data_IF_277313496013
#
_entry.id   IF_277313496013
#
_cell.length_a   1.000
_cell.length_b   1.000
_cell.length_c   1.000
_cell.angle_alpha   90.00
_cell.angle_beta   90.00
_cell.angle_gamma   90.00
#
_symmetry.space_group_name_H-M   'P 1'
#
loop_
_entity.id
_entity.type
_entity.pdbx_description
1 polymer ?
#
# COMPACT_ATOMS: atom_id res chain seq x y z
N UNK A 1 1.16 -10.22 9.05
CA UNK A 1 2.51 -9.22 9.48
C UNK A 1 2.75 -7.70 9.18
N UNK A 2 3.29 -7.54 8.07
CA UNK A 2 4.24 -6.23 7.24
C UNK A 2 2.47 -5.04 7.02
N UNK A 3 1.47 -5.26 7.30
CA UNK A 3 0.32 -4.26 7.36
C UNK A 3 0.56 -3.11 8.33
N UNK A 4 0.38 -1.86 7.82
CA UNK A 4 0.51 -0.75 8.72
C UNK A 4 -0.52 -1.21 10.04
N UNK A 5 -0.30 -0.69 11.01
CA UNK A 5 -1.11 -0.58 12.22
C UNK A 5 -2.39 -0.14 11.93
N UNK A 6 -2.92 0.56 10.87
CA UNK A 6 -3.96 1.08 11.08
C UNK A 6 -5.03 -0.22 10.17
N UNK A 7 -4.17 -0.76 9.50
CA UNK A 7 -4.91 -1.82 9.21
C UNK A 7 -4.55 -3.42 9.64
N UNK A 8 -4.65 -3.35 11.13
CA UNK A 8 -4.57 -4.25 12.06
C UNK A 8 -3.22 -5.01 12.00
N UNK A 9 -1.71 -4.60 10.97
CA UNK A 9 -0.40 -5.02 11.08
C UNK A 9 0.31 -4.73 12.26
N UNK A 10 1.81 -4.74 12.19
CA UNK A 10 2.23 -4.20 13.86
C UNK A 10 3.16 -3.28 12.90
N UNK A 11 2.91 -2.71 11.90
CA UNK A 11 3.43 -1.58 11.48
C UNK A 11 5.54 -1.94 10.77
N UNK A 12 5.60 -3.68 11.08
CA UNK A 12 6.67 -3.93 10.25
C UNK A 12 6.21 -3.53 8.78
N UNK A 13 7.67 -2.93 7.99
CA UNK A 13 7.54 -3.17 6.51
C UNK A 13 7.77 -4.90 6.25
N UNK A 14 7.19 -4.78 4.99
CA UNK A 14 7.60 -6.02 4.32
C UNK A 14 9.24 -6.05 3.07
N UNK A 15 9.91 -6.97 3.74
CA UNK A 15 11.56 -6.58 3.57
C UNK A 15 11.67 -6.90 1.41
N UNK A 16 10.61 -7.75 1.09
CA UNK A 16 10.46 -8.28 0.23
C UNK A 16 10.00 -7.04 -0.92
N UNK A 17 8.90 -6.49 -0.39
CA UNK A 17 8.16 -5.40 -0.67
C UNK A 17 8.67 -3.89 -0.59
N UNK A 18 9.47 -3.68 0.44
CA UNK A 18 10.70 -2.69 0.42
C UNK A 18 11.96 -3.29 -0.52
N UNK A 19 12.21 -4.29 -1.00
CA UNK A 19 14.19 -4.09 -1.62
C UNK A 19 13.32 -4.20 -3.28
N UNK A 20 12.21 -4.18 -3.41
CA UNK A 20 11.23 -3.90 -5.01
C UNK A 20 11.59 -2.41 -4.81
N UNK A 21 11.04 -1.91 -3.86
CA UNK A 21 10.81 -0.19 -3.82
C UNK A 21 12.69 0.58 -4.00
N UNK A 22 13.61 -0.32 -3.48
CA UNK A 22 14.89 0.02 -3.62
C UNK A 22 15.40 -0.22 -4.67
N UNK A 23 15.10 -1.42 -5.67
CA UNK A 23 15.37 -1.66 -6.55
C UNK A 23 14.79 -0.43 -7.70
N UNK A 24 13.30 -0.25 -7.39
CA UNK A 24 12.81 1.06 -8.23
C UNK A 24 13.58 2.48 -8.16
N UNK A 25 14.19 2.21 -6.87
CA UNK A 25 15.07 3.56 -6.39
C UNK A 25 16.49 3.95 -7.57
N UNK A 26 16.92 2.29 -7.44
CA UNK A 26 18.16 2.14 -9.19
C UNK A 26 17.53 2.64 -10.34
N UNK A 27 16.67 2.11 -10.77
CA UNK A 27 15.90 2.04 -12.06
C UNK A 27 15.47 3.78 -12.56
N UNK A 28 14.68 4.73 -11.38
CA UNK A 28 14.43 6.06 -11.14
C UNK A 28 15.63 6.50 -11.86
N UNK A 29 17.08 5.87 -10.98
CA UNK A 29 18.74 7.22 -10.87
C UNK A 29 18.85 6.89 -12.16
N UNK A 30 18.59 5.86 -13.15
CA UNK A 30 19.39 5.21 -14.11
C UNK A 30 18.53 6.43 -15.24
N UNK A 31 16.96 6.56 -15.07
CA UNK A 31 15.97 6.86 -15.93
C UNK A 31 16.14 8.75 -15.60
N UNK A 32 16.78 9.11 -14.59
CA UNK A 32 16.75 10.56 -14.47
C UNK A 32 18.13 10.83 -14.71
N UNK A 33 19.36 10.09 -14.50
CA UNK A 33 20.63 10.72 -14.96
C UNK A 33 21.49 9.51 -16.04
N UNK A 34 21.20 9.41 -16.80
CA UNK A 34 21.49 8.23 -18.08
C UNK A 34 23.27 8.80 -18.07
N UNK A 35 23.29 9.92 -17.75
CA UNK A 35 25.23 10.18 -17.87
C UNK A 35 25.90 9.71 -16.76
N UNK A 36 25.56 9.32 -15.32
CA UNK A 36 26.26 8.66 -14.17
C UNK A 36 26.82 6.99 -14.50
N UNK A 37 27.61 7.31 -14.01
CA UNK A 37 28.28 6.09 -14.33
C UNK A 37 27.96 4.53 -14.00
N UNK A 38 26.95 4.10 -13.08
CA UNK A 38 25.65 3.07 -12.96
C UNK A 38 25.34 2.92 -14.25
N UNK A 39 23.86 4.55 -14.91
CA UNK A 39 23.78 4.60 -15.73
C UNK A 39 24.54 4.06 -17.26
N UNK A 40 25.74 4.49 -17.67
CA UNK A 40 26.74 3.89 -18.54
C UNK A 40 26.67 2.59 -18.67
N UNK A 41 27.29 1.95 -17.57
CA UNK A 41 27.54 1.06 -17.21
C UNK A 41 26.75 -0.13 -17.98
N UNK A 42 25.48 0.63 -17.37
CA UNK A 42 24.35 -1.02 -16.94
C UNK A 42 23.72 -0.94 -18.65
N UNK A 43 23.32 0.46 -18.67
CA UNK A 43 22.58 0.71 -20.67
C UNK A 43 23.74 0.31 -21.31
N UNK A 44 25.23 0.91 -21.42
CA UNK A 44 25.94 0.44 -22.47
C UNK A 44 26.32 -1.34 -22.43
N UNK A 45 25.82 -1.94 -21.62
CA UNK A 45 25.98 -3.44 -21.57
C UNK A 45 24.85 -4.07 -22.07
N UNK A 46 23.41 -3.70 -21.55
CA UNK A 46 22.77 -4.55 -21.37
C UNK A 46 21.48 -3.90 -22.56
N UNK A 47 21.19 -2.52 -22.54
CA UNK A 47 20.78 -1.74 -23.36
C UNK A 47 21.51 -0.95 -24.84
N UNK A 48 21.42 -1.94 -25.73
CA UNK A 48 22.34 -1.44 -26.66
C UNK A 48 21.59 -0.95 -27.79
N UNK A 49 20.19 -1.50 -28.23
CA UNK A 49 19.50 -1.42 -29.07
C UNK A 49 18.20 -0.63 -28.76
N UNK A 50 18.32 -1.13 -27.52
CA UNK A 50 16.70 -0.59 -26.23
C UNK A 50 16.57 0.16 -25.64
N UNK A 51 15.60 0.86 -25.43
CA UNK A 51 15.35 2.32 -23.81
C UNK A 51 15.49 1.06 -22.89
N UNK A 52 15.75 1.42 -21.96
CA UNK A 52 16.05 1.13 -20.50
C UNK A 52 14.48 0.72 -20.23
N UNK A 53 13.20 1.53 -20.31
CA UNK A 53 11.54 0.80 -20.13
C UNK A 53 11.04 -0.57 -20.63
N UNK A 54 12.05 -0.72 -22.07
CA UNK A 54 11.66 -1.76 -23.25
C UNK A 54 13.14 -2.88 -23.27
N UNK A 55 13.99 -2.36 -22.76
CA UNK A 55 14.92 -3.53 -22.53
C UNK A 55 14.10 -4.60 -21.98
N UNK A 56 14.93 -5.99 -22.52
CA UNK A 56 14.15 -7.35 -21.73
C UNK A 56 15.54 -8.14 -21.75
N UNK A 57 15.26 -8.79 -20.41
CA UNK A 57 16.14 -9.73 -19.61
C UNK A 57 16.98 -10.73 -20.47
N UNK A 58 18.11 -10.66 -21.55
CA UNK A 58 19.07 -11.71 -21.88
C UNK A 58 18.86 -12.91 -21.04
N UNK A 59 19.29 -14.02 -21.65
CA UNK A 59 19.34 -15.46 -20.21
C UNK A 59 20.58 -15.05 -19.57
N UNK A 60 21.65 -14.78 -20.20
CA UNK A 60 22.99 -14.28 -19.85
C UNK A 60 23.29 -13.02 -18.58
N UNK A 61 21.86 -12.48 -18.18
CA UNK A 61 21.84 -11.41 -17.21
C UNK A 61 22.62 -11.92 -16.17
N UNK A 62 22.79 -10.68 -15.34
CA UNK A 62 23.54 -10.70 -13.80
C UNK A 62 22.35 -10.70 -12.98
N UNK A 63 22.31 -11.43 -11.64
CA UNK A 63 21.18 -11.21 -10.53
C UNK A 63 21.19 -9.62 -10.27
N UNK A 64 22.23 -9.12 -10.25
CA UNK A 64 21.54 -7.70 -9.80
C UNK A 64 21.09 -6.88 -11.07
N UNK A 65 21.52 -7.39 -12.46
CA UNK A 65 20.67 -6.94 -14.05
C UNK A 65 18.85 -7.12 -13.61
N UNK A 66 18.56 -8.46 -13.01
CA UNK A 66 17.02 -8.79 -12.78
C UNK A 66 16.81 -8.08 -12.36
N UNK A 67 17.40 -7.23 -10.63
CA UNK A 67 16.76 -7.02 -10.17
C UNK A 67 16.72 -5.32 -10.18
N UNK A 68 17.16 -4.62 -10.66
CA UNK A 68 17.09 -3.63 -11.61
C UNK A 68 15.76 -3.39 -12.37
N UNK A 69 15.64 -4.38 -13.45
CA UNK A 69 14.54 -4.72 -14.18
C UNK A 69 12.94 -4.94 -13.36
N UNK A 70 12.87 -5.67 -12.22
CA UNK A 70 11.96 -5.88 -11.48
C UNK A 70 11.59 -4.39 -10.86
N UNK A 71 12.36 -3.69 -10.69
CA UNK A 71 12.79 -2.13 -9.98
C UNK A 71 11.88 -1.05 -10.94
N UNK A 72 12.36 -1.98 -11.82
CA UNK A 72 11.80 -0.92 -13.43
C UNK A 72 10.61 -1.36 -13.89
N UNK A 73 9.85 -2.71 -13.77
CA UNK A 73 8.96 -3.09 -14.21
C UNK A 73 7.55 -2.25 -13.04
N UNK A 74 8.30 -2.08 -11.55
CA UNK A 74 7.20 -1.47 -10.50
C UNK A 74 7.34 0.01 -11.02
N UNK A 75 8.06 0.74 -11.66
CA UNK A 75 8.58 1.76 -11.79
C UNK A 75 7.62 2.10 -13.27
N UNK A 76 7.17 1.38 -13.82
CA UNK A 76 6.50 1.46 -15.34
C UNK A 76 5.09 1.21 -15.56
N UNK A 77 4.93 1.04 -13.93
CA UNK A 77 3.47 1.02 -14.09
C UNK A 77 2.47 2.39 -13.66
N UNK A 78 3.38 2.87 -13.06
CA UNK A 78 2.80 4.34 -12.46
C UNK A 78 4.03 5.54 -12.68
N UNK A 79 4.62 5.56 -14.03
CA UNK A 79 5.56 6.34 -14.55
C UNK A 79 4.15 7.40 -15.52
N UNK A 80 4.23 8.41 -15.53
CA UNK A 80 3.68 9.27 -16.46
C UNK A 80 4.75 10.23 -17.06
N UNK A 81 4.35 10.95 -18.44
CA UNK A 81 4.70 12.33 -19.05
C UNK A 81 4.60 13.19 -18.90
N UNK A 82 5.22 14.12 -18.37
CA UNK A 82 5.04 15.56 -18.14
C UNK A 82 5.52 15.84 -19.58
N UNK A 83 4.55 16.92 -19.98
CA UNK A 83 5.05 17.64 -21.33
C UNK A 83 5.82 18.66 -21.39
N UNK A 84 6.86 19.14 -21.93
CA UNK A 84 7.69 19.64 -22.00
C UNK A 84 7.71 20.66 -23.29
N UNK A 85 8.25 19.80 -24.45
CA UNK A 85 8.40 20.02 -26.12
C UNK A 85 7.56 19.29 -26.67
N UNK A 86 7.15 18.15 -26.41
CA UNK A 86 5.73 16.96 -26.94
C UNK A 86 6.76 16.41 -28.01
N UNK A 87 7.83 16.85 -28.45
CA UNK A 87 8.17 15.69 -28.91
C UNK A 87 9.24 14.07 -28.69
N UNK A 88 9.10 13.99 -27.42
CA UNK A 88 9.70 12.37 -26.95
C UNK A 88 8.34 11.79 -27.03
N UNK A 89 7.20 12.12 -26.70
CA UNK A 89 5.46 11.49 -26.27
C UNK A 89 4.85 11.52 -27.16
N UNK A 90 4.65 10.21 -27.46
CA UNK A 90 4.02 9.60 -29.26
C UNK A 90 2.79 9.61 -28.00
N UNK A 91 1.19 10.11 -28.62
CA UNK A 91 0.50 10.43 -27.98
C UNK A 91 -0.85 9.13 -27.47
N UNK A 92 -0.68 8.05 -29.00
CA UNK A 92 -1.70 6.87 -28.17
C UNK A 92 -0.65 5.76 -27.52
N UNK A 93 0.91 5.71 -27.32
CA UNK A 93 1.41 4.70 -26.97
C UNK A 93 1.69 5.08 -25.66
N UNK A 94 1.82 6.45 -25.24
CA UNK A 94 2.56 6.90 -24.09
C UNK A 94 1.22 7.75 -23.09
N UNK A 95 1.52 7.11 -21.47
CA UNK A 95 0.02 7.91 -20.79
C UNK A 95 1.11 9.40 -20.02
N UNK A 96 0.64 10.37 -20.87
CA UNK A 96 0.62 11.58 -20.67
C UNK A 96 -0.80 12.93 -20.69
N UNK A 97 -1.98 11.95 -20.64
CA UNK A 97 -3.34 12.80 -20.16
C UNK A 97 -3.40 12.97 -18.47
N UNK A 98 -2.55 12.69 -17.81
CA UNK A 98 -3.04 12.66 -16.07
C UNK A 98 -1.19 12.63 -15.72
N UNK A 99 -1.81 13.51 -14.80
CA UNK A 99 0.09 13.93 -13.90
C UNK A 99 -0.77 12.87 -12.62
N UNK A 100 -1.38 12.45 -12.21
CA UNK A 100 -2.02 11.31 -10.85
C UNK A 100 -2.03 10.00 -11.40
N UNK A 101 -2.31 9.53 -12.55
CA UNK A 101 -3.23 8.49 -12.91
C UNK A 101 -2.35 7.90 -14.77
N UNK A 102 -1.99 6.42 -15.05
CA UNK A 102 -1.48 6.13 -15.79
C UNK A 102 -2.62 6.50 -17.03
N UNK A 103 -3.08 7.72 -17.61
CA UNK A 103 -4.28 7.49 -18.94
C UNK A 103 -3.49 7.91 -20.09
N UNK A 104 -3.80 7.39 -20.82
CA UNK A 104 -3.84 6.76 -22.43
C UNK A 104 -4.95 7.34 -23.41
N UNK A 105 -5.23 8.10 -24.23
CA UNK A 105 -6.09 7.76 -25.21
C UNK A 105 -6.90 6.56 -25.56
N UNK A 106 -8.07 6.58 -25.72
CA UNK A 106 -9.11 5.12 -26.01
C UNK A 106 -8.85 4.76 -27.35
N UNK A 107 -8.59 3.48 -27.16
CA UNK A 107 -8.78 3.12 -29.16
C UNK A 107 -7.45 3.09 -29.69
N UNK A 108 -7.32 1.67 -30.23
CA UNK A 108 -6.54 1.32 -31.31
C UNK A 108 -6.25 3.04 -32.04
N UNK A 109 -4.83 3.62 -32.21
CA UNK A 109 -4.65 4.45 -33.41
C UNK A 109 -5.24 4.37 -34.85
N UNK A 110 -5.34 4.98 -35.53
CA UNK A 110 -5.72 5.06 -36.90
C UNK A 110 -4.02 4.97 -37.63
N UNK A 111 -3.72 3.92 -38.53
CA UNK A 111 -2.05 4.09 -38.66
C UNK A 111 -1.51 5.37 -38.90
N UNK A 112 -2.38 6.11 -39.37
CA UNK A 112 -1.64 7.18 -39.71
C UNK A 112 -1.48 8.22 -39.17
N UNK A 113 -1.97 8.28 -37.52
CA UNK A 113 -1.67 8.34 -36.00
C UNK A 113 -0.95 7.81 -35.32
N UNK A 114 -0.37 6.78 -35.35
CA UNK A 114 0.10 6.23 -34.50
C UNK A 114 1.45 6.66 -34.08
N UNK A 115 2.20 7.52 -35.10
CA UNK A 115 3.13 7.93 -34.41
C UNK A 115 3.00 9.40 -34.59
N UNK A 116 1.58 9.98 -34.28
CA UNK A 116 1.92 11.10 -33.80
C UNK A 116 2.45 11.45 -32.69
N UNK A 117 2.70 12.83 -32.47
CA UNK A 117 3.75 13.48 -31.22
C UNK A 117 2.91 14.36 -30.46
N UNK A 118 2.97 14.20 -29.23
CA UNK A 118 2.42 15.82 -28.73
C UNK A 118 2.52 16.92 -29.34
N UNK A 119 3.87 16.73 -29.73
CA UNK A 119 4.37 18.55 -30.27
C UNK A 119 3.28 18.88 -31.79
N UNK A 120 3.12 17.38 -32.13
CA UNK A 120 2.27 18.01 -33.24
C UNK A 120 1.08 18.26 -32.74
N UNK A 121 -0.16 18.35 -31.63
CA UNK A 121 -1.09 19.33 -31.37
C UNK A 121 -0.63 20.49 -30.98
N UNK A 122 0.75 21.14 -31.22
CA UNK A 122 1.08 22.86 -30.79
C UNK A 122 0.72 23.43 -31.86
N UNK A 123 0.60 24.51 -31.68
CA UNK A 123 0.26 25.70 -32.80
C UNK A 123 1.55 25.69 -33.71
N UNK A 124 2.33 25.89 -35.02
CA UNK A 124 3.01 26.35 -35.48
C UNK A 124 3.95 27.71 -35.26
N UNK A 125 4.99 27.24 -33.76
CA UNK A 125 5.87 28.39 -33.04
C UNK A 125 5.61 28.83 -32.11
N UNK A 126 4.14 28.13 -31.09
CA UNK A 126 4.02 28.21 -30.04
C UNK A 126 3.84 26.92 -29.47
N UNK A 127 3.80 27.50 -27.96
CA UNK A 127 3.88 25.94 -27.53
C UNK A 127 2.32 26.00 -26.69
N UNK A 128 1.50 26.75 -27.32
CA UNK A 128 -0.28 26.84 -27.04
C UNK A 128 -0.94 25.49 -27.91
N UNK A 129 -1.78 25.02 -27.45
CA UNK A 129 -2.63 23.60 -28.05
C UNK A 129 -3.22 24.08 -29.23
N UNK A 130 -3.20 23.65 -30.46
CA UNK A 130 -4.19 23.56 -31.43
C UNK A 130 -5.71 23.11 -31.48
N UNK A 131 -6.35 23.67 -31.20
CA UNK A 131 -7.91 23.45 -30.83
C UNK A 131 -8.62 22.81 -31.66
N UNK A 132 -8.20 22.92 -32.99
CA UNK A 132 -9.29 22.42 -34.19
C UNK A 132 -8.57 21.28 -34.39
N UNK A 133 -6.96 21.12 -34.30
CA UNK A 133 -6.58 19.43 -34.41
C UNK A 133 -7.11 18.61 -33.11
N UNK A 134 -7.40 19.12 -32.19
CA UNK A 134 -7.83 18.39 -30.97
C UNK A 134 -8.93 18.04 -31.19
N UNK A 135 -9.98 18.92 -31.38
CA UNK A 135 -11.10 18.14 -32.11
C UNK A 135 -11.46 17.12 -32.76
N UNK A 136 -10.05 17.12 -33.72
CA UNK A 136 -10.37 15.99 -34.76
C UNK A 136 -9.35 15.00 -34.61
N UNK A 137 -8.62 14.75 -33.38
CA UNK A 137 -7.95 13.86 -33.37
C UNK A 137 -8.19 13.02 -31.62
N UNK A 138 -8.72 14.31 -30.73
CA UNK A 138 -9.06 13.29 -29.26
C UNK A 138 -10.03 13.90 -29.00
N UNK A 139 -11.07 14.30 -29.20
CA UNK A 139 -12.44 15.14 -28.99
C UNK A 139 -13.12 14.93 -27.44
N UNK A 140 -12.49 13.71 -27.54
CA UNK A 140 -13.05 13.42 -25.33
C UNK A 140 -12.16 13.71 -24.39
N UNK A 141 -10.92 13.58 -24.69
CA UNK A 141 -9.91 14.39 -24.06
C UNK A 141 -9.32 15.59 -24.10
N UNK A 142 -10.15 16.58 -25.23
CA UNK A 142 -10.00 18.19 -25.20
C UNK A 142 -10.05 18.80 -23.86
N UNK A 143 -11.10 18.60 -23.24
CA UNK A 143 -10.97 19.19 -21.48
C UNK A 143 -9.61 19.35 -20.56
N UNK A 144 -9.03 17.54 -21.09
CA UNK A 144 -8.46 17.26 -20.22
C UNK A 144 -6.86 17.83 -20.50
N UNK A 145 -6.81 17.71 -21.67
CA UNK A 145 -5.35 18.03 -22.19
C UNK A 145 -5.36 19.93 -22.71
N UNK A 146 -5.99 20.55 -22.28
CA UNK A 146 -6.31 22.06 -22.12
C UNK A 146 -5.85 22.04 -20.86
N UNK A 147 -6.25 21.65 -19.80
CA UNK A 147 -5.36 21.95 -18.52
C UNK A 147 -3.98 21.60 -18.14
N UNK A 148 -3.15 20.57 -19.34
CA UNK A 148 -1.81 20.56 -19.63
C UNK A 148 -1.48 22.30 -19.79
N UNK A 149 -0.15 22.18 -18.74
CA UNK A 149 0.55 23.76 -19.73
C UNK A 149 1.60 23.23 -20.10
N UNK A 150 2.27 23.47 -21.21
CA UNK A 150 3.58 22.32 -21.69
C UNK A 150 4.23 23.89 -21.35
N UNK A 151 6.15 23.45 -21.84
CA UNK A 151 7.00 24.51 -20.88
C UNK A 151 7.27 25.22 -22.29
N UNK A 152 6.62 26.59 -21.59
CA UNK A 152 7.36 27.94 -22.15
C UNK A 152 8.53 28.20 -22.70
N UNK A 153 9.37 27.67 -21.82
CA UNK A 153 10.63 28.13 -21.43
C UNK A 153 11.72 26.50 -22.82
N UNK A 154 10.59 25.88 -23.40
CA UNK A 154 11.70 25.26 -24.23
C UNK A 154 12.02 23.32 -23.60
N UNK A 155 11.84 23.49 -22.26
CA UNK A 155 12.44 22.74 -21.66
C UNK A 155 11.77 20.91 -22.30
N UNK A 156 12.57 19.98 -22.08
CA UNK A 156 12.31 18.79 -22.85
C UNK A 156 11.44 17.83 -21.86
N UNK A 157 10.30 17.17 -22.73
CA UNK A 157 9.60 16.35 -22.02
C UNK A 157 10.68 15.25 -20.71
N UNK A 158 9.67 15.44 -19.70
CA UNK A 158 10.31 14.37 -18.99
C UNK A 158 9.77 12.97 -18.14
N UNK A 159 9.85 12.53 -17.59
CA UNK A 159 8.98 10.76 -16.69
C UNK A 159 8.96 11.12 -15.48
N UNK A 160 7.77 11.61 -14.72
CA UNK A 160 7.39 11.89 -13.45
C UNK A 160 6.71 10.35 -12.60
N UNK A 161 7.28 10.25 -11.54
CA UNK A 161 6.46 9.51 -10.67
C UNK A 161 4.84 9.64 -10.46
N UNK A 162 4.20 9.26 -10.81
CA UNK A 162 2.68 9.68 -10.91
C UNK A 162 1.81 9.53 -9.04
N UNK A 163 2.78 8.66 -8.39
CA UNK A 163 1.97 8.34 -7.19
C UNK A 163 3.23 9.73 -6.04
N UNK A 164 3.51 10.47 -6.34
CA UNK A 164 4.11 11.64 -5.71
C UNK A 164 4.04 13.11 -6.54
N UNK A 165 2.87 13.83 -5.65
CA UNK A 165 3.08 15.78 -6.02
C UNK A 165 4.38 15.81 -6.98
N UNK A 166 5.45 15.57 -6.00
CA UNK A 166 6.63 16.38 -6.90
C UNK A 166 6.95 15.84 -7.98
N UNK A 167 6.48 14.48 -8.67
CA UNK A 167 7.03 13.55 -9.45
C UNK A 167 8.24 13.08 -9.08
N UNK A 168 9.10 13.03 -8.00
CA UNK A 168 9.97 12.24 -7.85
C UNK A 168 9.89 11.17 -7.27
N UNK A 169 10.36 10.16 -7.28
CA UNK A 169 10.15 8.72 -6.86
C UNK A 169 10.95 8.75 -5.23
N UNK A 170 10.22 8.37 -4.45
CA UNK A 170 10.56 8.03 -2.93
C UNK A 170 10.28 6.63 -2.90
N UNK A 171 11.16 6.02 -1.45
CA UNK A 171 11.71 4.87 -1.64
C UNK A 171 10.41 4.26 -0.72
N UNK A 172 9.75 5.23 -0.22
CA UNK A 172 8.28 5.40 0.39
C UNK A 172 6.65 4.65 -0.15
N UNK A 173 6.94 5.81 -1.60
CA UNK A 173 5.93 6.03 -2.20
C UNK A 173 5.78 4.67 -3.15
N UNK A 174 7.25 4.42 -3.63
CA UNK A 174 7.23 3.15 -4.43
C UNK A 174 6.68 1.81 -3.76
N UNK A 175 7.04 2.09 -2.39
CA UNK A 175 6.58 0.41 -1.44
C UNK A 175 5.26 0.45 -1.21
N UNK A 176 4.29 1.79 -1.11
CA UNK A 176 3.30 2.09 -0.98
C UNK A 176 2.65 1.55 -2.55
N UNK A 177 2.81 1.40 -3.93
CA UNK A 177 2.46 1.69 -4.73
C UNK A 177 2.86 -0.30 -5.14
N UNK A 178 3.89 -0.65 -4.58
CA UNK A 178 3.98 -2.32 -4.60
C UNK A 178 3.11 -2.92 -3.87
N UNK A 179 2.84 -2.32 -2.41
CA UNK A 179 1.67 -3.15 -2.08
C UNK A 179 0.59 -3.00 -2.33
N UNK A 180 0.21 -1.76 -2.75
CA UNK A 180 -1.41 -2.15 -3.66
C UNK A 180 -1.35 -3.29 -4.54
N UNK A 181 -0.09 -3.36 -5.48
CA UNK A 181 -0.33 -3.98 -6.83
C UNK A 181 -0.26 -5.52 -6.27
N UNK A 182 0.21 -5.75 -4.81
CA UNK A 182 0.50 -7.07 -4.64
C UNK A 182 -1.45 -7.53 -3.89
N UNK A 183 -1.91 -6.27 -3.09
CA UNK A 183 -3.02 -6.36 -2.93
C UNK A 183 -4.67 -6.54 -3.97
N UNK A 184 -4.29 -6.28 -4.99
CA UNK A 184 -5.10 -6.05 -6.38
C UNK A 184 -4.68 -7.30 -7.08
N UNK A 185 -3.50 -7.99 -6.93
CA UNK A 185 -3.34 -9.31 -7.51
C UNK A 185 -3.83 -10.62 -6.60
N UNK A 186 -4.00 -10.39 -5.82
CA UNK A 186 -4.87 -11.34 -4.67
C UNK A 186 -6.32 -11.29 -4.91
N UNK A 187 -6.82 -12.11 -5.43
CA UNK A 187 -8.24 -12.07 -5.43
C UNK A 187 -8.94 -12.04 -4.23
N UNK A 188 -9.95 -10.93 -3.89
CA UNK A 188 -10.59 -9.94 -2.58
C UNK A 188 -11.37 -11.55 -1.80
N UNK A 189 -10.65 -11.50 -0.50
CA UNK A 189 -10.84 -12.85 -0.28
C UNK A 189 -12.60 -11.86 0.49
N UNK A 190 -13.19 -12.22 1.28
CA UNK A 190 -14.63 -12.18 1.58
C UNK A 190 -14.23 -10.94 3.29
N UNK A 191 -14.10 -9.82 3.66
CA UNK A 191 -14.61 -9.22 4.30
C UNK A 191 -14.43 -10.00 5.63
N UNK A 192 -13.34 -10.00 6.01
CA UNK A 192 -13.24 -11.12 7.86
C UNK A 192 -13.49 -10.01 8.37
N UNK A 193 -14.46 -10.08 9.62
CA UNK A 193 -14.73 -9.83 10.55
C UNK A 193 -13.50 -8.98 11.72
N UNK A 194 -12.63 -9.01 11.26
CA UNK A 194 -11.11 -8.68 11.55
C UNK A 194 -10.74 -7.23 10.88
N UNK A 195 -11.30 -7.14 9.46
CA UNK A 195 -11.32 -5.79 8.97
C UNK A 195 -11.73 -5.03 9.37
N UNK A 196 -13.08 -4.73 10.07
CA UNK A 196 -13.58 -4.12 10.07
C UNK A 196 -13.56 -3.21 11.59
N UNK A 197 -12.72 -4.20 12.14
CA UNK A 197 -11.63 -3.23 13.74
C UNK A 197 -11.29 -2.06 13.23
N UNK A 198 -11.89 -1.16 13.94
CA UNK A 198 -10.63 0.43 14.24
C UNK A 198 -9.46 0.02 14.95
N UNK A 199 -8.58 -0.60 14.55
CA UNK A 199 -6.94 -1.31 15.01
C UNK A 199 -6.09 -0.08 16.08
N UNK A 200 -6.39 1.21 15.05
CA UNK A 200 -5.74 2.21 16.01
C UNK A 200 -6.57 2.76 17.14
N UNK A 201 -7.62 2.91 17.33
CA UNK A 201 -8.80 3.10 18.41
C UNK A 201 -8.73 2.19 19.31
N UNK A 202 -8.95 0.86 18.66
CA UNK A 202 -9.09 -0.37 19.97
C UNK A 202 -8.07 -0.94 20.21
N UNK A 203 -6.32 -1.01 19.96
CA UNK A 203 -5.32 -1.34 20.58
C UNK A 203 -4.14 0.02 20.26
N UNK A 204 -3.75 0.18 19.42
CA UNK A 204 -2.97 0.74 19.15
C UNK A 204 -2.67 2.30 20.00
N UNK A 205 -3.68 3.06 20.13
CA UNK A 205 -4.00 3.98 20.93
C UNK A 205 -4.24 4.01 22.19
N UNK A 206 -4.43 3.38 22.81
CA UNK A 206 -4.32 2.75 24.04
C UNK A 206 -3.66 2.62 24.82
N UNK A 207 -3.86 3.98 26.48
CA UNK A 207 -2.79 4.20 26.88
C UNK A 207 -2.51 3.22 27.75
N UNK A 208 -1.91 2.41 27.69
CA UNK A 208 -0.97 1.13 28.16
C UNK A 208 0.12 0.25 27.82
N UNK A 209 0.99 -0.30 28.06
CA UNK A 209 2.19 -1.29 27.84
C UNK A 209 2.22 -2.10 26.91
N UNK A 210 3.46 -1.51 25.91
CA UNK A 210 3.46 -2.37 24.02
C UNK A 210 3.00 -3.77 25.13
N UNK A 211 3.79 -4.30 25.93
CA UNK A 211 3.15 -6.00 25.79
C UNK A 211 2.22 -6.23 25.61
N UNK A 212 1.28 -5.47 26.80
CA UNK A 212 -0.56 -5.55 26.62
C UNK A 212 -1.24 -5.30 24.93
N UNK A 213 -0.83 -4.10 24.57
CA UNK A 213 -0.94 -3.98 22.82
C UNK A 213 -1.30 -5.02 22.40
N UNK A 214 0.32 -5.87 22.11
CA UNK A 214 0.58 -6.85 21.89
C UNK A 214 -0.84 -8.24 21.85
N UNK A 215 -0.77 -8.05 23.53
CA UNK A 215 -1.63 -9.47 23.99
C UNK A 215 -3.15 -9.00 23.26
N UNK A 216 -3.76 -7.96 23.34
CA UNK A 216 -4.71 -7.57 22.48
C UNK A 216 -4.48 -7.71 21.17
N UNK A 217 -3.80 -7.52 20.32
CA UNK A 217 -3.49 -7.60 19.02
C UNK A 217 -3.83 -9.01 18.62
N UNK A 218 -2.67 -10.12 19.32
CA UNK A 218 -2.89 -11.46 19.20
C UNK A 218 -3.99 -11.90 19.58
N UNK A 219 -4.58 -11.80 20.54
CA UNK A 219 -6.07 -12.07 20.84
C UNK A 219 -7.01 -11.58 19.56
N UNK A 220 -7.12 -10.87 19.30
CA UNK A 220 -8.29 -10.47 18.08
C UNK A 220 -7.41 -10.77 16.97
N UNK A 221 -6.33 -11.10 16.23
CA UNK A 221 -6.20 -12.22 15.71
C UNK A 221 -6.19 -13.76 15.36
N UNK A 222 -6.54 -13.92 16.92
CA UNK A 222 -6.63 -15.87 16.83
C UNK A 222 -5.68 -16.23 16.85
N UNK A 223 -4.38 -15.44 17.49
CA UNK A 223 -2.86 -15.96 17.68
C UNK A 223 -2.69 -16.27 18.94
N UNK A 224 -3.44 -16.74 20.00
CA UNK A 224 -2.55 -16.46 20.82
C UNK A 224 -2.79 -18.60 21.11
N UNK A 225 -2.57 -19.25 21.85
CA UNK A 225 -2.07 -20.53 22.12
C UNK A 225 -3.14 -21.36 23.03
N UNK A 226 -4.02 -21.02 22.35
CA UNK A 226 -5.24 -21.51 22.89
C UNK A 226 -6.20 -22.62 21.81
N UNK A 227 -6.67 -23.74 23.20
CA UNK A 227 -7.17 -25.55 22.69
C UNK A 227 -7.48 -25.13 20.62
N UNK A 228 -8.53 -24.70 20.27
CA UNK A 228 -9.07 -24.36 19.30
C UNK A 228 -7.90 -23.97 18.49
N UNK A 229 -6.69 -23.40 18.44
CA UNK A 229 -6.00 -23.45 17.58
C UNK A 229 -4.89 -23.99 17.27
N UNK A 230 -4.23 -25.06 18.38
CA UNK A 230 -3.79 -26.56 18.35
C UNK A 230 -4.50 -27.32 17.38
N UNK A 231 -6.18 -27.34 17.80
CA UNK A 231 -6.79 -28.46 16.89
C UNK A 231 -6.90 -27.88 15.45
N UNK A 232 -6.67 -26.56 14.89
CA UNK A 232 -6.64 -26.18 13.34
C UNK A 232 -5.48 -26.85 12.90
N UNK A 233 -4.26 -26.40 13.76
CA UNK A 233 -2.80 -26.41 13.20
C UNK A 233 -2.95 -28.08 13.49
N UNK A 234 -3.58 -29.13 13.88
CA UNK A 234 -3.44 -30.43 13.70
C UNK A 234 -2.11 -31.33 14.78
N UNK A 235 -2.29 -30.55 15.88
CA UNK A 235 -1.11 -30.85 17.14
C UNK A 235 -2.26 -31.31 17.84
N UNK A 236 -1.20 -32.45 18.47
CA UNK A 236 -2.08 -33.23 18.96
C UNK A 236 -2.02 -33.13 20.96
N UNK A 237 -2.74 -32.42 21.13
CA UNK A 237 -2.78 -31.43 22.83
C UNK A 237 -4.46 -31.63 22.91
N UNK A 238 -4.55 -31.43 24.13
CA UNK A 238 -5.84 -31.26 24.92
C UNK A 238 -6.22 -29.99 24.28
N UNK A 239 -7.56 -29.97 23.50
CA UNK A 239 -8.05 -28.61 23.09
C UNK A 239 -9.07 -28.21 24.10
N UNK A 240 -9.25 -28.99 25.52
CA UNK A 240 -9.98 -28.29 26.61
C UNK A 240 -9.01 -27.70 27.60
N UNK A 241 -10.28 -26.32 27.79
CA UNK A 241 -9.60 -25.48 28.74
C UNK A 241 -9.22 -25.93 30.60
N UNK A 242 -7.96 -25.79 30.62
CA UNK A 242 -7.63 -26.50 31.88
C UNK A 242 -7.95 -26.30 33.42
N UNK A 243 -9.02 -24.99 32.88
CA UNK A 243 -9.54 -25.33 34.55
C UNK A 243 -11.31 -24.98 34.61
N UNK A 244 -11.56 -25.53 33.36
CA UNK A 244 -13.28 -25.93 33.51
C UNK A 244 -13.61 -26.84 32.20
N UNK A 245 -12.15 -27.61 31.78
CA UNK A 245 -12.52 -28.72 30.83
C UNK A 245 -13.61 -28.45 29.98
N UNK A 246 -13.94 -27.13 29.26
CA UNK A 246 -14.77 -26.80 27.76
C UNK A 246 -13.98 -26.99 26.99
N UNK A 247 -14.02 -26.52 25.69
CA UNK A 247 -13.12 -26.20 24.45
C UNK A 247 -12.76 -24.86 24.57
N UNK A 248 -11.27 -24.54 24.89
CA UNK A 248 -10.62 -23.40 24.60
C UNK A 248 -10.48 -22.54 23.76
N UNK A 249 -11.63 -21.90 23.57
CA UNK A 249 -11.40 -21.02 22.13
C UNK A 249 -10.52 -19.54 22.98
N UNK A 250 -10.28 -18.22 21.99
CA UNK A 250 -9.60 -17.23 23.06
C UNK A 250 -10.91 -16.03 23.66
N UNK A 251 -11.80 -16.40 22.82
CA UNK A 251 -13.52 -15.43 23.59
C UNK A 251 -13.66 -16.51 24.79
N UNK A 252 -14.03 -18.03 24.85
CA UNK A 252 -13.56 -18.63 26.24
C UNK A 252 -12.93 -18.36 27.20
N UNK A 253 -10.96 -18.19 26.97
CA UNK A 253 -10.46 -17.75 27.74
C UNK A 253 -10.51 -16.20 28.44
N UNK A 254 -10.72 -15.70 27.54
CA UNK A 254 -11.41 -14.25 28.12
C UNK A 254 -12.63 -13.96 28.74
N UNK A 255 -13.34 -14.61 28.45
CA UNK A 255 -14.54 -13.70 28.57
C UNK A 255 -15.73 -15.01 29.47
N UNK A 256 -15.84 -16.25 28.79
CA UNK A 256 -16.83 -17.41 29.36
C UNK A 256 -16.30 -18.39 30.31
N UNK A 257 -15.27 -18.11 30.35
CA UNK A 257 -14.43 -19.27 31.35
C UNK A 257 -15.07 -18.80 32.87
N UNK A 258 -15.44 -19.67 33.63
CA UNK A 258 -15.75 -19.36 34.82
C UNK A 258 -15.10 -18.51 36.07
N UNK A 259 -13.58 -18.97 35.71
CA UNK A 259 -12.55 -17.46 36.40
C UNK A 259 -12.19 -16.43 35.58
N UNK A 260 -12.86 -16.58 34.25
CA UNK A 260 -12.80 -15.01 33.57
C UNK A 260 -13.69 -14.27 33.88
N UNK A 261 -15.06 -15.06 34.29
CA UNK A 261 -16.16 -14.16 34.75
C UNK A 261 -16.01 -13.50 36.26
N UNK A 262 -15.07 -14.36 36.67
CA UNK A 262 -14.94 -13.75 38.42
C UNK A 262 -14.08 -12.48 37.98
N UNK A 263 -13.25 -12.78 37.38
CA UNK A 263 -12.30 -11.60 37.30
C UNK A 263 -13.22 -10.35 36.87
N UNK A 264 -13.41 -10.46 35.64
CA UNK A 264 -14.44 -9.19 34.96
C UNK A 264 -15.22 -8.85 36.31
N UNK A 265 -16.02 -9.54 37.14
CA UNK A 265 -16.95 -9.75 37.96
C UNK A 265 -16.17 -8.67 39.51
N UNK A 266 -15.02 -9.02 39.50
CA UNK A 266 -14.19 -8.10 40.23
C UNK A 266 -13.38 -6.96 39.67
N UNK A 267 -13.50 -6.55 38.34
CA UNK A 267 -12.95 -5.36 37.91
C UNK A 267 -13.53 -3.77 38.33
N UNK A 268 -13.16 -2.90 38.29
CA UNK A 268 -13.32 -1.75 38.79
C UNK A 268 -13.84 -0.98 37.69
N UNK A 269 -14.53 -1.09 36.98
CA UNK A 269 -15.55 -0.88 36.49
C UNK A 269 -16.71 -0.37 36.72
N UNK A 270 -17.57 1.43 36.06
CA UNK A 270 -18.50 2.02 36.70
C UNK A 270 -19.90 1.19 35.64
N UNK A 271 -19.68 0.03 35.01
CA UNK A 271 -21.25 -0.87 34.95
C UNK A 271 -20.52 -2.09 35.49
N UNK A 272 -21.90 -2.80 34.53
CA UNK A 272 -21.95 -3.96 34.72
C UNK A 272 -21.84 -4.60 33.34
N UNK A 273 -20.31 -5.68 33.16
CA UNK A 273 -20.21 -6.35 32.04
C UNK A 273 -20.31 -7.97 32.64
N UNK A 274 -21.83 -8.09 31.37
CA UNK A 274 -21.47 -9.60 31.16
C UNK A 274 -21.01 -10.27 30.37
N UNK A 275 -19.71 -10.97 30.89
CA UNK A 275 -18.98 -11.46 29.74
C UNK A 275 -19.32 -12.63 29.18
N UNK A 276 -20.49 -13.19 29.27
CA UNK A 276 -21.37 -14.46 28.51
C UNK A 276 -22.03 -13.79 27.48
N UNK A 277 -22.44 -12.24 27.23
CA UNK A 277 -22.82 -11.46 26.14
C UNK A 277 -21.86 -11.48 25.12
N UNK A 278 -20.71 -12.17 25.11
CA UNK A 278 -19.66 -11.90 23.68
C UNK A 278 -20.04 -13.01 23.24
N UNK A 279 -20.24 -12.61 21.85
CA UNK A 279 -20.35 -13.76 20.80
C UNK A 279 -18.94 -14.53 20.41
N UNK A 280 -18.17 -12.87 20.12
CA UNK A 280 -16.70 -13.20 19.38
C UNK A 280 -15.42 -12.43 20.28
N UNK A 281 -14.53 -12.72 19.94
CA UNK A 281 -13.39 -11.81 20.73
C UNK A 281 -13.50 -10.21 20.90
N UNK A 282 -13.94 -9.99 19.71
CA UNK A 282 -13.82 -8.53 18.78
C UNK A 282 -15.23 -7.69 19.75
N UNK A 283 -16.60 -8.59 19.23
CA UNK A 283 -17.84 -8.19 19.96
C UNK A 283 -17.60 -7.63 21.93
N UNK A 284 -16.28 -8.60 22.34
CA UNK A 284 -16.56 -9.02 23.66
C UNK A 284 -15.52 -7.23 23.90
N UNK A 285 -14.64 -7.29 23.20
CA UNK A 285 -13.09 -6.32 23.86
C UNK A 285 -14.01 -5.10 23.03
N UNK A 286 -14.92 -4.84 22.06
CA UNK A 286 -15.48 -3.38 21.83
C UNK A 286 -16.41 -3.19 22.73
N UNK A 287 -17.52 -3.59 23.55
CA UNK A 287 -17.93 -4.04 24.73
C UNK A 287 -17.34 -3.33 25.90
N UNK A 288 -16.01 -3.99 26.42
CA UNK A 288 -15.43 -3.99 27.19
C UNK A 288 -14.90 -2.23 27.40
N UNK A 289 -14.24 -2.15 25.95
CA UNK A 289 -12.89 -0.61 25.85
C UNK A 289 -14.25 0.28 25.97
N UNK A 290 -15.33 0.08 26.05
CA UNK A 290 -16.44 1.87 25.84
C UNK A 290 -16.72 1.63 27.26
N UNK A 291 -16.22 1.00 28.40
CA UNK A 291 -16.93 0.69 30.35
C UNK A 291 -15.85 1.66 30.61
N UNK A 292 -16.17 2.75 31.38
CA UNK A 292 -15.34 3.56 32.12
C UNK A 292 -14.69 2.58 33.24
N UNK A 293 -13.59 3.02 33.20
CA UNK A 293 -12.29 2.19 34.73
C UNK A 293 -12.47 2.91 35.84
N UNK A 294 -13.41 2.74 36.73
CA UNK A 294 -13.37 3.41 37.84
C UNK A 294 -11.89 3.72 38.33
N UNK A 295 -11.34 5.52 38.94
CA UNK A 295 -9.92 4.69 39.61
C UNK A 295 -9.91 3.87 40.86
N UNK A 296 -8.60 3.59 41.25
CA UNK A 296 -8.37 2.41 42.28
C UNK A 296 -8.63 3.32 43.53
N UNK A 297 -9.96 2.49 44.40
CA UNK A 297 -10.54 2.83 45.95
C UNK A 297 -9.44 2.75 46.05
N UNK A 298 -8.37 3.79 46.74
CA UNK A 298 -7.52 3.58 47.70
C UNK A 298 -5.99 4.61 47.29
N UNK A 299 -5.77 5.90 47.51
CA UNK A 299 -4.85 6.72 47.79
C UNK A 299 -3.68 6.79 47.14
N UNK A 300 -4.49 8.48 46.46
CA UNK A 300 -2.81 8.92 45.48
C UNK A 300 -3.53 10.03 44.27
N UNK A 301 -3.53 10.90 43.81
CA UNK A 301 -3.93 11.67 43.17
C UNK A 301 -3.05 11.67 42.14
N UNK A 302 -3.33 10.44 41.10
CA UNK A 302 -2.23 10.03 40.39
C UNK A 302 -3.17 9.10 38.89
N UNK A 303 -3.88 9.71 38.07
CA UNK A 303 -4.71 8.83 37.03
C UNK A 303 -3.57 8.52 36.20
N UNK A 304 -4.12 7.01 36.18
CA UNK A 304 -3.47 5.87 34.89
C UNK A 304 -3.86 6.23 33.61
N UNK A 305 -4.22 7.74 32.93
CA UNK A 305 -3.89 8.35 31.95
C UNK A 305 -3.18 9.57 32.28
N UNK A 306 -2.38 9.91 32.88
CA UNK A 306 -1.33 10.92 32.58
C UNK A 306 -0.59 10.27 31.77
#
# INVERSE_FOLDING_TARGET
>A
MAKPKSKGGLGFKDVTTFNDALLAKIGWRILKNPTCLLARCLLGKYCQSETFLKCQAPSSSSHGWRGVLMGRDLLKNQLGWMVGSGESIEIWSEPWLSHCEQVRPFGPAPEHLQHLKVADLFLPGSTDWDVEKLEQVLPFHKEQILKIRPSRLGRSDDLVWLKNPSGEFFTRSGYLAATETEANSTPSTPTTPVDTVKWLTSVWNIKTTEKIKIFLWKSLHGALPVGEQFAIRSIPISTLCRRCNTEESVAHLLFHCPFAVQVWELAPLAGHFNPQDAATTIEGWEKARLLPSLPPVGIGPGTLAA
#
